data_IF_293561610125
#
_entry.id   IF_293561610125
#
_cell.length_a   1.000
_cell.length_b   1.000
_cell.length_c   1.000
_cell.angle_alpha   90.00
_cell.angle_beta   90.00
_cell.angle_gamma   90.00
#
_symmetry.space_group_name_H-M   'P 1'
#
loop_
_entity.id
_entity.type
_entity.pdbx_description
1 polymer ?
#
# COMPACT_ATOMS: atom_id res chain seq x y z
N UNK A 1 12.82 6.64 15.61
CA UNK A 1 12.78 5.05 15.06
C UNK A 1 11.36 5.69 13.97
N UNK A 2 11.93 5.54 12.48
CA UNK A 2 11.12 6.17 11.80
C UNK A 2 10.15 4.89 10.60
N UNK A 3 9.55 5.70 9.84
CA UNK A 3 8.87 4.28 8.66
C UNK A 3 9.84 4.06 7.97
N UNK A 4 9.60 2.53 7.32
CA UNK A 4 10.10 1.76 6.29
C UNK A 4 9.47 1.70 5.31
N UNK A 5 9.38 1.81 3.89
CA UNK A 5 8.63 2.25 2.72
C UNK A 5 9.55 0.94 1.33
N UNK A 6 8.98 0.03 1.11
CA UNK A 6 9.42 0.18 -0.34
C UNK A 6 8.45 -0.17 -1.21
N UNK A 7 8.54 0.41 -2.65
CA UNK A 7 7.67 -0.13 -3.64
C UNK A 7 8.72 -0.24 -4.91
N UNK A 8 7.60 -0.82 -6.16
CA UNK A 8 8.10 -2.24 -6.76
C UNK A 8 6.92 -2.06 -8.02
N UNK A 9 7.57 -1.93 -9.24
CA UNK A 9 6.47 -2.22 -10.41
C UNK A 9 5.82 -3.55 -10.50
N UNK A 10 4.98 -3.69 -11.05
CA UNK A 10 4.10 -4.87 -11.67
C UNK A 10 4.22 -4.58 -13.10
N UNK A 11 4.75 -5.28 -13.57
CA UNK A 11 4.80 -4.69 -15.36
C UNK A 11 4.20 -6.10 -16.08
N UNK A 12 3.77 -7.11 -15.25
CA UNK A 12 3.76 -8.49 -16.36
C UNK A 12 2.09 -8.21 -16.21
N UNK A 13 1.47 -8.62 -17.45
CA UNK A 13 -0.14 -8.80 -17.67
C UNK A 13 -0.20 -7.17 -18.32
N UNK A 14 -1.86 -7.13 -18.63
CA UNK A 14 -2.87 -6.26 -19.03
C UNK A 14 -2.54 -4.77 -17.61
N UNK A 15 -2.39 -5.84 -16.38
CA UNK A 15 -2.90 -4.85 -15.20
C UNK A 15 -1.20 -4.41 -14.76
N UNK A 16 -0.83 -3.14 -14.72
CA UNK A 16 0.39 -2.73 -14.32
C UNK A 16 0.33 -1.05 -13.57
N UNK A 17 1.45 -1.17 -13.21
CA UNK A 17 1.44 -0.35 -12.22
C UNK A 17 2.46 -0.09 -11.10
N UNK A 18 2.59 0.51 -9.77
CA UNK A 18 3.06 0.71 -9.07
C UNK A 18 2.27 0.25 -7.60
N UNK A 19 3.45 -0.67 -6.60
CA UNK A 19 2.87 -1.36 -5.57
C UNK A 19 4.00 -0.36 -4.47
N UNK A 20 3.06 0.22 -3.31
CA UNK A 20 3.73 0.49 -2.45
C UNK A 20 3.41 0.43 -1.49
N UNK A 21 4.44 -0.25 0.13
CA UNK A 21 4.41 -0.63 1.27
C UNK A 21 5.21 0.15 2.50
N UNK A 22 4.47 0.28 3.32
CA UNK A 22 4.80 1.49 4.16
C UNK A 22 4.33 0.47 5.42
N UNK A 23 5.55 0.62 6.41
CA UNK A 23 5.72 0.13 7.89
C UNK A 23 5.64 1.44 8.54
N UNK A 24 4.79 1.42 9.33
CA UNK A 24 4.66 2.74 10.87
C UNK A 24 5.29 2.00 12.19
N UNK A 25 6.32 2.57 12.66
CA UNK A 25 6.09 1.08 13.65
C UNK A 25 4.92 1.95 14.80
N UNK A 26 4.74 1.04 16.20
CA UNK A 26 3.91 1.36 17.07
C UNK A 26 4.46 2.11 17.63
N UNK A 27 3.74 3.69 18.05
CA UNK A 27 3.93 4.94 18.77
C UNK A 27 4.80 5.51 17.73
N UNK A 28 4.63 5.80 16.57
CA UNK A 28 4.61 6.62 15.94
C UNK A 28 3.29 7.19 15.30
N UNK A 29 3.10 8.30 14.91
CA UNK A 29 2.30 8.93 14.25
C UNK A 29 2.23 8.63 12.99
N UNK A 30 0.91 7.96 12.21
CA UNK A 30 0.51 7.44 11.33
C UNK A 30 0.25 9.01 10.72
N UNK A 31 0.62 9.18 9.53
CA UNK A 31 -0.23 10.45 8.30
C UNK A 31 -1.22 10.01 8.69
N UNK A 32 -1.64 11.50 8.91
CA UNK A 32 -3.25 11.87 8.95
C UNK A 32 -4.17 11.87 7.69
N UNK A 33 -3.28 11.87 6.27
CA UNK A 33 -3.72 11.67 4.96
C UNK A 33 -3.28 10.62 4.88
N UNK A 34 -3.69 9.70 3.40
CA UNK A 34 -3.57 8.10 3.70
C UNK A 34 -2.45 8.97 2.36
N UNK A 35 -1.37 7.97 2.32
CA UNK A 35 -0.66 8.50 1.32
C UNK A 35 -0.92 8.66 -0.54
N UNK A 36 -2.25 7.95 -0.23
CA UNK A 36 -2.44 7.76 -2.25
C UNK A 36 -3.56 8.62 -2.37
N UNK A 37 -4.16 9.53 -1.14
CA UNK A 37 -5.28 10.58 -1.38
C UNK A 37 -4.99 11.37 -2.62
N UNK A 38 -3.77 11.66 -2.56
CA UNK A 38 -3.52 13.28 -3.83
C UNK A 38 -3.52 12.59 -5.43
N UNK A 39 -3.45 11.22 -5.59
CA UNK A 39 -3.12 10.16 -6.82
C UNK A 39 -4.10 10.13 -7.38
N UNK A 40 -4.35 10.44 -8.65
CA UNK A 40 -5.69 10.51 -9.42
C UNK A 40 -5.48 8.57 -9.46
N UNK A 41 -6.30 7.96 -9.51
CA UNK A 41 -6.76 6.80 -9.92
C UNK A 41 -5.65 5.44 -8.57
N UNK A 42 -5.11 5.98 -8.05
CA UNK A 42 -5.15 5.20 -6.84
C UNK A 42 -5.64 4.54 -5.85
N UNK A 43 -5.56 3.33 -5.27
CA UNK A 43 -6.20 2.36 -4.16
C UNK A 43 -5.55 2.48 -2.92
N UNK A 44 -5.78 1.72 -1.69
CA UNK A 44 -4.85 1.27 -1.20
C UNK A 44 -5.84 1.47 0.53
N UNK A 45 -4.55 0.43 1.31
CA UNK A 45 -5.49 0.23 2.74
C UNK A 45 -4.52 0.28 3.39
N UNK A 46 -4.74 0.29 5.02
CA UNK A 46 -4.45 0.23 6.46
C UNK A 46 -4.52 -1.06 6.82
N UNK A 47 -3.57 -1.67 7.54
CA UNK A 47 -3.76 -2.67 8.46
C UNK A 47 -3.14 -2.74 9.91
N UNK A 48 -3.36 -3.15 10.81
CA UNK A 48 -3.30 -2.74 12.21
C UNK A 48 -2.34 -3.84 12.46
N UNK A 49 -0.79 -4.31 12.44
CA UNK A 49 0.02 -5.27 12.78
C UNK A 49 -0.73 -5.52 14.68
N UNK A 50 0.03 -6.88 14.87
CA UNK A 50 -0.57 -7.12 16.47
C UNK A 50 0.77 -6.51 16.98
N UNK A 51 1.80 -6.06 17.01
CA UNK A 51 2.83 -5.28 17.86
C UNK A 51 2.10 -3.69 17.40
N UNK A 52 0.97 -3.65 17.30
CA UNK A 52 0.59 -2.23 17.35
C UNK A 52 1.20 -0.89 15.89
N UNK A 53 2.06 -1.91 15.01
CA UNK A 53 2.29 -0.81 13.89
C UNK A 53 1.06 -0.83 13.26
N UNK A 54 1.32 -0.19 11.86
CA UNK A 54 0.37 0.19 11.25
C UNK A 54 1.36 -0.22 9.51
N UNK A 55 0.58 -1.30 8.69
CA UNK A 55 1.22 -1.66 7.44
C UNK A 55 0.04 -1.09 6.45
N UNK A 56 0.87 0.15 5.34
CA UNK A 56 0.02 0.85 4.86
C UNK A 56 0.61 0.40 3.25
N UNK A 57 -0.61 -0.50 2.30
CA UNK A 57 -0.16 -0.64 0.34
C UNK A 57 -1.26 0.36 0.12
N UNK A 58 -0.23 0.67 -0.68
CA UNK A 58 -1.02 1.68 -1.74
C UNK A 58 -0.66 1.07 -3.50
N UNK A 59 -1.85 1.21 -4.33
CA UNK A 59 -1.67 0.74 -5.52
C UNK A 59 -2.03 2.02 -6.64
N UNK A 60 -1.04 2.28 -7.79
CA UNK A 60 -1.09 3.18 -8.50
C UNK A 60 -0.99 2.69 -10.01
N UNK A 61 -1.58 3.17 -10.92
CA UNK A 61 -1.81 2.79 -12.44
C UNK A 61 -0.74 3.40 -12.74
N UNK A 62 0.05 2.51 -13.85
CA UNK A 62 1.24 3.18 -15.02
C UNK A 62 0.22 4.01 -15.61
N UNK A 63 0.88 5.23 -16.05
CA UNK A 63 0.14 6.18 -17.09
C UNK A 63 -0.48 5.66 -18.43
N UNK A 64 0.79 4.81 -18.72
CA UNK A 64 0.45 3.65 -20.43
C UNK A 64 -0.66 2.60 -20.07
N UNK A 65 -1.41 2.58 -19.09
CA UNK A 65 -1.70 1.25 -17.88
C UNK A 65 -3.03 1.65 -17.01
N UNK A 66 -4.04 2.37 -17.34
CA UNK A 66 -4.83 3.26 -16.32
C UNK A 66 -5.78 1.84 -15.75
N UNK A 67 -5.61 0.34 -15.77
CA UNK A 67 -5.91 -0.53 -14.71
C UNK A 67 -5.09 -0.85 -13.86
N UNK A 68 -5.22 -0.44 -12.52
CA UNK A 68 -4.53 -0.97 -11.12
C UNK A 68 -3.84 -2.47 -11.46
N UNK A 69 -3.07 -2.39 -10.64
CA UNK A 69 -2.13 -4.51 -10.68
C UNK A 69 -2.69 -4.86 -9.76
N UNK A 70 -3.64 -4.41 -8.85
CA UNK A 70 -4.80 -4.92 -7.81
C UNK A 70 -5.93 -3.96 -7.58
N UNK A 71 -6.85 -5.01 -7.41
CA UNK A 71 -8.14 -4.44 -7.06
C UNK A 71 -8.05 -4.15 -5.99
N UNK A 72 -9.42 -3.42 -5.05
CA UNK A 72 -8.95 -3.36 -3.58
C UNK A 72 -9.71 -4.02 -2.78
N UNK A 73 -9.63 -5.26 -3.11
CA UNK A 73 -9.77 -6.60 -2.43
C UNK A 73 -8.64 -7.14 -2.23
N UNK A 74 -8.19 -7.49 -3.05
CA UNK A 74 -6.40 -7.92 -3.33
C UNK A 74 -5.54 -6.63 -2.55
N UNK A 75 -5.91 -5.33 -2.53
CA UNK A 75 -5.30 -4.50 -1.86
C UNK A 75 -5.54 -4.70 0.01
N UNK A 76 -6.43 -4.83 0.13
CA UNK A 76 -7.16 -5.12 1.58
C UNK A 76 -6.41 -6.30 2.18
N UNK A 77 -6.24 -7.58 1.18
CA UNK A 77 -5.98 -9.45 1.60
C UNK A 77 -4.50 -8.64 1.89
N UNK A 78 -3.79 -8.29 1.13
CA UNK A 78 -2.24 -7.69 0.76
C UNK A 78 -1.62 -7.09 2.28
N UNK A 79 -2.51 -5.63 2.85
CA UNK A 79 -2.36 -5.13 3.66
C UNK A 79 -2.79 -6.11 5.19
N UNK A 80 -3.50 -6.66 5.44
CA UNK A 80 -3.56 -7.91 6.32
C UNK A 80 -2.40 -8.89 6.38
N UNK A 81 -2.32 -9.74 5.07
CA UNK A 81 -1.06 -10.30 5.31
C UNK A 81 0.13 -9.95 5.71
N UNK A 82 0.40 -8.80 5.03
CA UNK A 82 2.05 -8.00 5.81
C UNK A 82 1.62 -7.71 7.10
N UNK A 83 0.16 -7.46 7.60
CA UNK A 83 0.24 -6.82 8.96
C UNK A 83 0.29 -8.03 9.96
N UNK A 84 -0.13 -9.30 9.38
CA UNK A 84 0.17 -10.77 10.17
C UNK A 84 1.64 -10.59 10.59
N UNK A 85 2.04 -10.92 9.69
CA UNK A 85 3.92 -10.82 9.45
C UNK A 85 4.68 -9.59 10.59
N UNK A 86 3.97 -8.83 11.14
CA UNK A 86 4.68 -7.64 11.64
C UNK A 86 3.87 -7.60 12.97
#
# INVERSE_FOLDING_TARGET
>A
MGGRSASFGVEEGSRRGLVSIMLVPAGVSAPLHPPWIDRPGALGAVAVAPSGGQLVVAVEPFPESPDLPLDDDDVRELAQELAARY
#
